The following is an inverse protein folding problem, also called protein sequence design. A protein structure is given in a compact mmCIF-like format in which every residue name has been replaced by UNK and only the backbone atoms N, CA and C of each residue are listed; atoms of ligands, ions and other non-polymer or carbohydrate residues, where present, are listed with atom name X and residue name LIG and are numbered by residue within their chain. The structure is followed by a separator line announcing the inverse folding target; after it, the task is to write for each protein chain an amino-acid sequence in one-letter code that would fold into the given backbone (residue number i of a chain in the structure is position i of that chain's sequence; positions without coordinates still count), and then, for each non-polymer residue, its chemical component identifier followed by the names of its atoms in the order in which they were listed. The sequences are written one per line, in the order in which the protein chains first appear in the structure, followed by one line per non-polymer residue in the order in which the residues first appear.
data_IF_753591157817
#
_entry.id   IF_753591157817
#
_cell.length_a   1.000
_cell.length_b   1.000
_cell.length_c   1.000
_cell.angle_alpha   90.00
_cell.angle_beta   90.00
_cell.angle_gamma   90.00
#
_symmetry.space_group_name_H-M   'P 1'
#
loop_
_entity.id
_entity.type
_entity.pdbx_description
1 polymer ?
#
# COMPACT_ATOMS: atom_id res chain seq x y z
N UNK A 1 1.93 -12.22 3.09
CA UNK A 1 2.15 -10.82 1.94
C UNK A 1 1.91 -9.53 3.22
N UNK A 2 1.88 -9.79 4.88
CA UNK A 2 2.70 -8.59 5.38
C UNK A 2 0.91 -7.58 5.63
N UNK A 3 -0.08 -8.17 5.33
CA UNK A 3 -1.30 -7.39 5.17
C UNK A 3 -1.55 -7.46 6.40
N UNK A 4 -2.06 -6.47 7.15
CA UNK A 4 -3.49 -6.85 8.48
C UNK A 4 -4.50 -7.63 8.43
N UNK A 5 -5.02 -8.17 9.50
CA UNK A 5 -6.15 -8.76 9.74
C UNK A 5 -6.95 -8.66 9.11
N UNK A 6 -7.72 -9.54 8.67
CA UNK A 6 -8.78 -9.10 8.16
C UNK A 6 -8.57 -8.46 6.46
N UNK A 7 -7.84 -8.24 6.21
CA UNK A 7 -7.67 -6.79 5.16
C UNK A 7 -8.80 -7.05 4.15
N UNK A 8 -8.51 -8.71 3.44
CA UNK A 8 -9.42 -9.22 2.73
C UNK A 8 -10.70 -9.73 2.79
N UNK A 9 -11.34 -9.47 4.04
CA UNK A 9 -12.34 -9.86 4.67
C UNK A 9 -14.05 -9.23 3.95
N UNK A 10 -13.79 -8.24 3.50
CA UNK A 10 -15.24 -7.30 3.21
C UNK A 10 -14.78 -6.76 1.69
N UNK A 11 -15.77 -7.13 0.73
CA UNK A 11 -15.58 -6.14 -0.72
C UNK A 11 -16.05 -5.04 -0.18
N UNK A 12 -16.03 -4.50 -1.46
CA UNK A 12 -16.66 -3.18 -1.56
C UNK A 12 -17.60 -2.83 -1.25
N UNK A 13 -18.70 -3.63 -0.77
CA UNK A 13 -20.04 -3.40 -0.11
C UNK A 13 -20.16 -3.80 1.23
N UNK A 14 -19.08 -3.49 1.87
CA UNK A 14 -19.14 -3.83 3.16
C UNK A 14 -19.76 -5.57 3.31
N UNK A 15 -19.42 -6.55 2.54
CA UNK A 15 -20.37 -7.34 2.89
C UNK A 15 -18.84 -8.57 3.20
N UNK A 16 -19.17 -9.48 4.08
CA UNK A 16 -17.91 -10.81 3.97
C UNK A 16 -18.01 -11.40 2.50
N UNK A 17 -16.69 -11.68 1.75
CA UNK A 17 -16.60 -12.16 0.86
C UNK A 17 -16.04 -13.79 0.81
N UNK A 18 -16.23 -14.08 -0.23
CA UNK A 18 -16.33 -15.94 -0.34
C UNK A 18 -14.57 -15.88 -0.16
N UNK A 19 -14.40 -16.80 0.67
CA UNK A 19 -12.74 -17.70 0.97
C UNK A 19 -12.20 -16.99 -0.85
N UNK A 20 -12.79 -18.29 -2.11
CA UNK A 20 -12.08 -17.65 -3.06
C UNK A 20 -11.91 -16.29 -3.33
N UNK A 21 -12.52 -15.37 -3.85
CA UNK A 21 -12.06 -14.32 -3.54
C UNK A 21 -11.08 -13.31 -2.89
N UNK A 22 -11.37 -13.97 -1.49
CA UNK A 22 -10.03 -13.73 -0.50
C UNK A 22 -8.74 -13.82 -0.92
N UNK A 23 -8.69 -14.97 -1.68
CA UNK A 23 -7.26 -15.61 -2.24
C UNK A 23 -7.39 -15.00 -3.88
N UNK A 24 -7.94 -14.83 -4.28
CA UNK A 24 -7.89 -13.61 -5.70
C UNK A 24 -6.91 -12.22 -5.33
N UNK A 25 -8.15 -12.16 -4.33
CA UNK A 25 -7.49 -10.70 -3.63
C UNK A 25 -5.94 -10.61 -3.33
N UNK A 26 -5.67 -11.52 -2.26
CA UNK A 26 -4.27 -12.04 -1.79
C UNK A 26 -3.55 -12.07 -3.03
N UNK A 27 -3.84 -13.10 -4.19
CA UNK A 27 -2.53 -13.53 -4.72
C UNK A 27 -2.80 -12.52 -6.13
N UNK A 28 -3.57 -11.69 -5.99
CA UNK A 28 -3.20 -10.16 -6.68
C UNK A 28 -2.23 -8.84 -5.99
N UNK A 29 -2.15 -9.23 -4.80
CA UNK A 29 -1.96 -7.86 -4.12
C UNK A 29 -0.10 -8.20 -4.13
N UNK A 30 0.24 -6.83 -4.21
CA UNK A 30 1.66 -6.39 -3.95
C UNK A 30 2.13 -7.25 -2.63
N UNK A 31 3.60 -7.44 -2.44
CA UNK A 31 4.11 -7.81 -0.64
C UNK A 31 4.08 -6.27 -0.65
N UNK A 32 3.51 -6.20 0.95
CA UNK A 32 4.04 -5.21 1.54
C UNK A 32 5.20 -4.82 1.65
N UNK A 33 6.36 -5.25 2.13
CA UNK A 33 7.67 -5.30 2.61
C UNK A 33 8.37 -4.69 0.39
N UNK A 34 7.38 -5.06 -0.79
CA UNK A 34 8.02 -4.52 -1.66
C UNK A 34 7.73 -2.63 -1.76
N UNK A 35 6.83 -2.75 -1.21
CA UNK A 35 6.07 -1.41 -1.49
C UNK A 35 6.78 -0.43 -0.66
N UNK A 36 6.80 -0.90 0.71
CA UNK A 36 7.75 -0.16 1.59
C UNK A 36 8.62 0.50 1.17
N UNK A 37 9.65 -0.29 0.78
CA UNK A 37 11.13 0.09 0.05
C UNK A 37 10.74 0.89 -0.71
N UNK A 38 9.72 0.98 -1.98
CA UNK A 38 9.59 1.77 -3.14
C UNK A 38 9.23 3.06 -2.51
N UNK A 39 8.04 3.00 -1.38
CA UNK A 39 7.65 4.22 -0.84
C UNK A 39 8.21 4.85 -0.10
N UNK A 40 9.46 4.24 0.71
CA UNK A 40 10.58 4.87 1.37
C UNK A 40 11.68 5.84 -0.11
N UNK A 41 11.53 5.29 -0.47
CA UNK A 41 12.98 6.07 -1.72
C UNK A 41 11.62 7.19 -2.48
N UNK A 42 10.93 6.88 -2.33
CA UNK A 42 9.88 7.83 -3.34
C UNK A 42 9.11 9.43 -2.05
N UNK A 43 9.51 8.83 -0.87
CA UNK A 43 9.53 9.75 0.52
C UNK A 43 10.58 10.36 0.45
N UNK A 44 11.68 9.91 0.41
CA UNK A 44 13.07 10.73 0.34
C UNK A 44 13.27 11.75 -0.74
N UNK A 45 12.64 11.38 -1.76
CA UNK A 45 12.87 12.38 -3.13
C UNK A 45 11.85 13.61 -2.65
N UNK A 46 10.57 13.00 -2.40
CA UNK A 46 9.37 14.11 -2.35
C UNK A 46 10.21 15.29 -0.77
N UNK A 47 10.70 14.90 0.42
CA UNK A 47 11.32 15.11 1.32
C UNK A 47 12.17 16.54 0.63
N UNK A 48 13.05 16.00 0.20
CA UNK A 48 14.20 16.30 -0.74
C UNK A 48 13.85 17.42 -1.86
N UNK A 49 12.79 17.33 -2.38
CA UNK A 49 12.02 18.17 -3.41
C UNK A 49 11.46 19.58 -2.57
N UNK A 50 10.91 19.48 -1.80
CA UNK A 50 10.09 20.37 -1.08
C UNK A 50 10.97 21.23 0.22
N UNK A 51 12.50 20.68 0.38
CA UNK A 51 13.62 21.60 1.05
C UNK A 51 13.91 22.37 0.08
N UNK A 52 14.14 22.32 -1.44
CA UNK A 52 14.87 22.69 -2.56
C UNK A 52 13.39 24.26 -2.59
N UNK A 53 12.12 23.40 -2.38
CA UNK A 53 11.05 24.70 -2.56
C UNK A 53 10.99 25.59 -1.70
N UNK A 54 11.54 25.37 -0.69
CA UNK A 54 11.57 26.13 0.83
C UNK A 54 12.83 26.69 0.25
N UNK A 55 13.79 26.57 -0.14
CA UNK A 55 14.98 27.37 -0.16
C UNK A 55 15.33 28.44 -1.27
N UNK A 56 13.94 28.60 -1.94
CA UNK A 56 13.88 29.41 -3.46
C UNK A 56 13.01 30.50 -2.64
N UNK A 57 12.21 30.57 -1.61
CA UNK A 57 11.51 31.56 -1.26
C UNK A 57 12.52 32.59 -0.15
#
# INVERSE_FOLDING_TARGET
MGLPDNYTKYGADGNIILDSARYKALGNAIALPCVEYIMAGIKEEFLTSAQNEQKLE
#
